data_IF_015972655372
#
_entry.id   IF_015972655372
#
_cell.length_a   1.000
_cell.length_b   1.000
_cell.length_c   1.000
_cell.angle_alpha   90.00
_cell.angle_beta   90.00
_cell.angle_gamma   90.00
#
_symmetry.space_group_name_H-M   'P 1'
#
loop_
_entity.id
_entity.type
_entity.pdbx_description
1 polymer ?
#
# COMPACT_ATOMS: atom_id res chain seq x y z
N UNK A 1 21.08 7.28 71.84
CA UNK A 1 19.89 7.12 71.61
C UNK A 1 20.52 7.72 70.09
N UNK A 2 20.15 6.62 68.80
CA UNK A 2 20.59 6.97 67.62
C UNK A 2 18.90 6.79 66.87
N UNK A 3 18.16 7.84 66.25
CA UNK A 3 16.82 8.19 65.92
C UNK A 3 17.07 7.70 64.30
N UNK A 4 16.72 6.15 64.14
CA UNK A 4 16.42 5.86 62.92
C UNK A 4 15.51 6.50 62.14
N UNK A 5 16.23 7.45 61.02
CA UNK A 5 15.30 7.88 59.67
C UNK A 5 14.64 7.00 58.87
N UNK A 6 13.39 6.76 58.53
CA UNK A 6 12.71 6.01 57.84
C UNK A 6 12.52 6.46 56.75
N UNK A 7 13.19 6.04 55.75
CA UNK A 7 13.01 7.03 54.30
C UNK A 7 11.92 6.04 53.67
N UNK A 8 10.76 6.90 53.53
CA UNK A 8 9.67 6.25 52.54
C UNK A 8 10.09 6.49 51.12
N UNK A 9 10.40 5.68 50.49
CA UNK A 9 10.43 5.44 48.91
C UNK A 9 9.35 5.18 48.41
N UNK A 10 8.69 6.35 47.74
CA UNK A 10 7.38 6.45 46.92
C UNK A 10 7.66 5.47 45.59
N UNK A 11 7.39 4.44 45.19
CA UNK A 11 7.89 4.01 43.56
C UNK A 11 6.42 4.18 43.36
N UNK A 12 6.59 5.26 42.18
CA UNK A 12 5.64 6.21 41.52
C UNK A 12 5.45 4.85 39.77
N UNK A 13 4.41 3.52 40.63
CA UNK A 13 4.61 2.78 39.51
C UNK A 13 3.69 3.38 38.38
N UNK A 14 4.12 3.40 36.91
CA UNK A 14 3.58 4.51 35.95
C UNK A 14 3.13 2.90 35.43
N UNK A 15 1.73 2.89 35.21
CA UNK A 15 0.99 2.40 34.74
C UNK A 15 1.07 2.73 33.06
N UNK A 16 1.98 1.44 32.42
CA UNK A 16 2.08 1.80 31.04
C UNK A 16 0.34 1.34 30.62
N UNK A 17 -0.31 2.06 30.06
CA UNK A 17 -1.06 1.48 28.81
C UNK A 17 -0.84 0.94 27.76
N UNK A 18 -0.68 -0.58 28.54
CA UNK A 18 -0.34 -1.23 26.66
C UNK A 18 -1.49 -1.25 26.22
N UNK A 19 -1.34 -0.75 24.96
CA UNK A 19 -2.02 -0.80 23.80
C UNK A 19 -1.77 -2.40 23.38
N UNK A 20 -3.11 -3.22 23.29
CA UNK A 20 -2.76 -4.26 22.82
C UNK A 20 -2.44 -4.62 21.86
N UNK A 21 -1.22 -4.92 21.55
CA UNK A 21 -0.68 -5.07 20.43
C UNK A 21 -0.52 -6.61 20.06
N UNK A 22 -0.82 -7.09 18.50
CA UNK A 22 -1.17 -8.35 18.24
C UNK A 22 -0.25 -8.80 17.14
N UNK A 23 0.99 -9.71 17.34
CA UNK A 23 1.54 -9.93 16.17
C UNK A 23 0.70 -11.36 15.31
N UNK A 24 1.39 -11.04 14.12
CA UNK A 24 0.69 -12.01 12.84
C UNK A 24 1.78 -12.49 12.39
N UNK A 25 1.79 -13.98 13.07
CA UNK A 25 3.08 -14.79 12.30
C UNK A 25 2.42 -16.12 11.21
N UNK A 26 3.85 -16.49 10.69
CA UNK A 26 3.38 -17.52 9.82
C UNK A 26 3.33 -19.01 10.72
N UNK A 27 2.47 -19.86 10.54
CA UNK A 27 2.10 -20.69 11.14
C UNK A 27 3.27 -21.86 11.13
N UNK A 28 4.32 -22.07 10.43
CA UNK A 28 4.81 -23.18 10.40
C UNK A 28 6.28 -22.92 10.65
N UNK A 29 7.14 -21.74 9.95
CA UNK A 29 8.28 -20.89 10.52
C UNK A 29 7.95 -20.36 11.73
N UNK A 30 7.44 -19.80 12.03
CA UNK A 30 6.59 -18.92 13.30
C UNK A 30 7.58 -17.40 12.94
N UNK A 31 7.79 -17.07 11.89
CA UNK A 31 8.63 -15.91 11.41
C UNK A 31 7.52 -14.61 11.36
N UNK A 32 7.73 -13.23 11.61
CA UNK A 32 6.90 -12.19 11.31
C UNK A 32 6.10 -12.00 10.01
N UNK A 33 4.48 -12.17 9.68
CA UNK A 33 4.34 -11.56 8.44
C UNK A 33 3.78 -10.29 8.17
N UNK A 34 4.97 -9.76 7.43
CA UNK A 34 5.10 -7.95 6.78
C UNK A 34 3.09 -8.04 6.91
N UNK A 35 3.46 -6.56 7.00
CA UNK A 35 2.33 -5.57 5.98
C UNK A 35 0.71 -6.64 5.83
N UNK A 36 0.53 -7.49 6.20
CA UNK A 36 -1.01 -7.89 6.43
C UNK A 36 -1.89 -6.75 6.85
N UNK A 37 -2.91 -6.74 5.63
CA UNK A 37 -4.10 -6.08 5.94
C UNK A 37 -4.88 -6.95 6.64
N UNK A 38 -5.86 -5.89 7.49
CA UNK A 38 -6.56 -6.69 8.49
C UNK A 38 -8.22 -5.16 8.81
N UNK A 39 -8.77 -6.45 7.67
CA UNK A 39 -10.75 -5.47 7.07
C UNK A 39 -11.07 -5.41 8.36
N UNK A 40 -11.68 -4.37 9.08
CA UNK A 40 -12.52 -4.17 9.54
C UNK A 40 -14.70 -5.04 9.35
N UNK A 41 -14.31 -5.10 7.81
CA UNK A 41 -15.79 -5.60 6.93
C UNK A 41 -16.30 -4.51 6.54
N UNK A 42 -16.19 -3.40 6.68
CA UNK A 42 -17.13 -1.95 6.72
C UNK A 42 -16.53 -1.64 5.66
N UNK A 43 -15.75 -1.36 4.63
CA UNK A 43 -14.95 -0.46 4.44
C UNK A 43 -13.45 0.31 5.01
N UNK A 44 -13.26 -0.13 5.95
CA UNK A 44 -12.11 0.80 7.25
C UNK A 44 -11.37 -0.90 7.70
N UNK A 45 -10.18 -1.02 7.57
CA UNK A 45 -9.13 -1.53 8.72
C UNK A 45 -7.98 -0.99 8.75
N UNK A 46 -6.80 -1.45 8.88
CA UNK A 46 -5.61 -1.22 9.77
C UNK A 46 -5.00 -2.03 8.74
N UNK A 47 -3.49 -2.26 8.60
CA UNK A 47 -1.96 -2.84 8.23
C UNK A 47 -0.83 -2.89 9.42
N UNK A 48 -0.60 -4.53 9.28
CA UNK A 48 0.76 -4.64 10.41
C UNK A 48 1.56 -4.27 9.58
N UNK A 49 2.95 -4.07 11.28
CA UNK A 49 4.35 -3.29 10.21
C UNK A 49 4.97 -4.26 10.15
N UNK A 50 6.22 -3.76 9.84
CA UNK A 50 6.83 -4.89 8.79
C UNK A 50 7.30 -6.11 10.53
N UNK A 51 7.24 -6.05 11.55
CA UNK A 51 7.10 -7.62 12.44
C UNK A 51 5.86 -7.90 12.55
N UNK A 52 5.14 -7.62 11.63
CA UNK A 52 3.99 -8.00 11.27
C UNK A 52 2.61 -7.61 13.10
N UNK A 53 3.29 -6.57 13.56
CA UNK A 53 2.56 -5.95 15.16
C UNK A 53 1.42 -4.90 14.06
N UNK A 54 0.00 -5.54 14.66
CA UNK A 54 -0.73 -4.40 14.49
C UNK A 54 -1.50 -4.05 15.91
N UNK A 55 -2.24 -2.63 16.34
CA UNK A 55 -2.60 -2.17 17.79
C UNK A 55 -4.33 -2.48 17.21
N UNK A 56 -5.11 -3.32 18.05
CA UNK A 56 -6.33 -3.01 18.09
C UNK A 56 -6.79 -3.33 19.72
N UNK A 57 -7.91 -2.86 20.27
CA UNK A 57 -8.86 -2.70 21.14
C UNK A 57 -10.52 -2.06 20.98
N UNK A 58 -11.32 -2.93 21.74
CA UNK A 58 -12.52 -2.33 21.67
C UNK A 58 -12.54 -0.83 22.81
N UNK A 59 -11.59 -0.45 23.21
CA UNK A 59 -11.41 0.95 23.18
C UNK A 59 -11.25 1.82 21.50
N UNK A 60 -10.73 1.28 20.92
CA UNK A 60 -10.08 2.13 19.72
C UNK A 60 -11.35 1.83 18.71
N UNK A 61 -11.38 0.90 19.17
CA UNK A 61 -12.66 0.01 18.24
C UNK A 61 -13.86 -0.56 18.46
N UNK A 62 -14.76 0.13 18.72
CA UNK A 62 -15.98 -0.56 19.44
C UNK A 62 -17.41 -1.12 19.17
N UNK A 63 -17.19 -0.65 17.98
CA UNK A 63 -18.22 -1.26 16.93
C UNK A 63 -18.01 -2.27 16.05
N UNK A 64 -16.37 -2.81 16.12
CA UNK A 64 -15.61 -3.97 15.06
C UNK A 64 -16.00 -4.88 15.66
N UNK A 65 -16.45 -6.04 15.82
CA UNK A 65 -17.24 -7.77 15.70
C UNK A 65 -15.99 -8.51 15.54
N UNK A 66 -15.64 -8.26 14.57
CA UNK A 66 -14.60 -9.60 13.46
C UNK A 66 -13.69 -8.68 12.86
N UNK A 67 -12.88 -9.32 12.32
CA UNK A 67 -11.42 -9.03 11.69
C UNK A 67 -11.73 -10.34 10.62
N UNK A 68 -10.82 -9.39 9.52
CA UNK A 68 -10.36 -10.68 8.20
C UNK A 68 -8.77 -9.92 7.55
N UNK A 69 -7.94 -10.80 7.79
CA UNK A 69 -6.69 -10.88 7.89
C UNK A 69 -6.45 -11.42 6.61
N UNK A 70 -5.32 -10.50 5.69
CA UNK A 70 -4.98 -11.41 4.22
C UNK A 70 -3.74 -10.62 4.21
N UNK A 71 -2.64 -11.57 3.68
CA UNK A 71 -1.50 -11.39 3.09
C UNK A 71 -0.64 -12.34 2.18
N UNK A 72 0.35 -11.07 1.27
CA UNK A 72 1.18 -12.13 -0.01
C UNK A 72 1.33 -13.35 0.74
N UNK A 73 0.54 -14.61 -0.27
CA UNK A 73 1.30 -15.98 -0.13
C UNK A 73 0.55 -16.69 1.18
N UNK A 74 -0.66 -16.14 1.56
CA UNK A 74 -1.26 -16.51 2.74
C UNK A 74 -2.40 -17.07 2.77
N UNK A 75 -3.14 -18.09 3.15
CA UNK A 75 -4.48 -18.13 3.28
C UNK A 75 -5.28 -17.36 4.46
N UNK A 76 -6.53 -16.82 3.31
CA UNK A 76 -7.21 -15.19 4.46
C UNK A 76 -7.54 -16.02 5.70
N UNK A 77 -7.48 -15.00 6.96
CA UNK A 77 -7.71 -15.34 8.28
C UNK A 77 -9.33 -14.54 8.61
N UNK A 78 -10.20 -15.43 8.99
CA UNK A 78 -11.47 -14.71 9.64
C UNK A 78 -11.40 -14.82 11.11
N UNK A 79 -11.60 -13.94 11.99
CA UNK A 79 -11.52 -14.46 13.28
C UNK A 79 -12.52 -13.18 14.35
N UNK A 80 -13.43 -13.91 15.42
CA UNK A 80 -14.06 -12.93 15.65
C UNK A 80 -13.09 -11.83 17.52
N UNK A 81 -13.16 -10.97 16.88
CA UNK A 81 -13.06 -10.30 18.16
C UNK A 81 -12.87 -11.04 20.09
N UNK A 82 -13.80 -10.71 20.00
CA UNK A 82 -13.93 -12.20 21.08
C UNK A 82 -12.96 -12.93 21.64
N UNK A 83 -12.37 -13.85 19.88
CA UNK A 83 -11.46 -15.14 20.44
C UNK A 83 -9.96 -14.52 20.09
N UNK A 84 -9.89 -13.01 20.20
CA UNK A 84 -8.72 -12.19 19.72
C UNK A 84 -7.34 -12.55 20.66
N UNK A 85 -6.31 -13.17 20.07
CA UNK A 85 -5.46 -13.83 20.75
C UNK A 85 -3.64 -12.60 20.88
N UNK A 86 -3.19 -12.98 21.42
CA UNK A 86 -1.86 -11.75 21.37
C UNK A 86 -1.48 -12.08 19.93
N UNK A 87 -1.51 -13.40 19.74
CA UNK A 87 -0.77 -13.77 18.73
C UNK A 87 -1.65 -14.42 17.83
N UNK A 88 -1.46 -13.97 16.83
CA UNK A 88 -2.36 -14.84 15.38
C UNK A 88 -0.94 -15.55 14.38
N UNK A 89 -1.72 -16.61 13.48
CA UNK A 89 -1.02 -17.48 13.01
C UNK A 89 -1.83 -17.63 11.05
N UNK A 90 -1.43 -17.28 10.34
CA UNK A 90 -1.25 -17.13 9.10
C UNK A 90 -0.73 -18.69 8.67
N UNK A 91 -1.70 -19.33 7.74
CA UNK A 91 -0.73 -20.28 6.90
C UNK A 91 -0.36 -20.46 5.63
N UNK A 92 0.57 -20.48 5.04
CA UNK A 92 1.08 -20.31 3.38
C UNK A 92 -0.25 -20.90 2.76
N UNK A 93 -0.46 -20.00 1.62
CA UNK A 93 -1.27 -20.73 0.37
C UNK A 93 -0.37 -21.64 -0.78
N UNK A 94 -0.82 -22.90 -0.40
CA UNK A 94 -0.38 -23.23 -1.80
C UNK A 94 -0.80 -23.36 -2.76
N UNK A 95 -0.50 -22.35 -3.32
CA UNK A 95 -1.11 -21.77 -5.23
C UNK A 95 -0.29 -23.10 -5.41
N UNK A 96 -1.30 -23.41 -6.82
CA UNK A 96 -0.89 -24.44 -7.60
C UNK A 96 -0.08 -24.05 -8.94
N UNK A 97 1.32 -24.22 -8.27
CA UNK A 97 2.68 -24.45 -9.41
C UNK A 97 1.96 -24.74 -10.42
N UNK A 98 1.85 -23.75 -11.10
CA UNK A 98 2.08 -24.07 -12.84
C UNK A 98 3.69 -23.83 -12.87
N UNK A 99 4.56 -24.72 -12.76
CA UNK A 99 5.65 -24.92 -12.61
C UNK A 99 6.43 -24.21 -11.78
N UNK A 100 6.42 -24.34 -10.65
CA UNK A 100 7.64 -24.19 -9.85
C UNK A 100 8.28 -25.48 -9.27
N UNK A 101 8.49 -25.81 -10.28
CA UNK A 101 9.47 -26.94 -9.92
C UNK A 101 10.62 -26.52 -8.71
N UNK A 102 10.68 -27.49 -7.80
CA UNK A 102 11.86 -27.52 -6.82
C UNK A 102 12.97 -27.73 -7.13
N UNK A 103 13.61 -26.22 -7.40
CA UNK A 103 15.10 -26.05 -7.71
C UNK A 103 15.60 -25.05 -8.58
N UNK A 104 15.73 -23.95 -7.77
CA UNK A 104 16.59 -22.97 -8.52
C UNK A 104 15.31 -22.43 -9.22
N UNK A 105 14.81 -20.51 -8.39
CA UNK A 105 14.48 -19.68 -9.34
C UNK A 105 15.47 -19.14 -10.48
N UNK A 106 15.46 -20.35 -11.71
CA UNK A 106 16.25 -19.73 -12.89
C UNK A 106 15.41 -18.63 -13.40
N UNK A 107 16.67 -17.63 -13.40
CA UNK A 107 16.83 -16.35 -13.87
C UNK A 107 16.77 -16.60 -15.63
N UNK A 108 15.57 -16.96 -16.27
CA UNK A 108 16.18 -16.54 -17.29
C UNK A 108 16.62 -15.85 -18.66
N UNK A 109 16.92 -14.67 -17.74
CA UNK A 109 17.76 -13.82 -18.00
C UNK A 109 19.28 -13.58 -17.47
N UNK A 110 19.62 -14.59 -16.84
CA UNK A 110 21.06 -14.36 -16.23
C UNK A 110 22.24 -14.46 -17.64
N UNK A 111 23.21 -13.70 -17.62
CA UNK A 111 23.90 -13.58 -18.62
C UNK A 111 23.81 -13.08 -20.18
N UNK A 112 22.02 -12.82 -20.24
CA UNK A 112 21.78 -12.09 -21.19
C UNK A 112 22.06 -10.81 -21.60
N UNK A 113 22.37 -10.12 -22.47
CA UNK A 113 22.51 -8.46 -22.50
C UNK A 113 21.26 -8.03 -23.19
N UNK A 114 20.90 -6.69 -22.38
CA UNK A 114 19.73 -5.91 -22.80
C UNK A 114 19.98 -4.51 -23.29
N UNK A 115 18.81 -3.90 -23.61
CA UNK A 115 18.93 -2.78 -23.90
C UNK A 115 17.49 -2.34 -22.72
N UNK A 116 17.44 -0.78 -22.09
CA UNK A 116 16.79 -0.29 -21.47
C UNK A 116 15.90 0.25 -22.34
N UNK A 117 14.63 0.23 -21.91
CA UNK A 117 13.50 0.79 -22.30
C UNK A 117 12.59 1.71 -21.55
N UNK A 118 12.29 2.98 -21.44
CA UNK A 118 12.07 3.78 -20.31
C UNK A 118 10.66 4.41 -21.16
N UNK A 119 9.50 4.40 -19.88
CA UNK A 119 8.12 5.28 -20.17
C UNK A 119 8.52 5.89 -18.96
N UNK A 120 8.44 7.21 -19.14
CA UNK A 120 7.97 8.55 -18.06
C UNK A 120 6.87 8.38 -17.85
N UNK A 121 6.78 9.18 -16.92
CA UNK A 121 5.76 9.20 -15.55
C UNK A 121 5.22 10.44 -15.95
N UNK A 122 4.07 10.94 -16.01
CA UNK A 122 3.27 11.66 -16.33
C UNK A 122 3.49 12.63 -14.54
N UNK A 123 3.82 13.84 -14.67
CA UNK A 123 4.38 15.13 -13.74
C UNK A 123 3.26 15.92 -14.02
N UNK A 124 2.59 16.65 -12.61
CA UNK A 124 1.80 17.63 -12.34
C UNK A 124 1.75 17.99 -10.81
N UNK A 125 1.38 18.92 -10.79
CA UNK A 125 1.92 19.70 -8.96
C UNK A 125 0.29 20.42 -8.78
N UNK A 126 -0.79 20.33 -9.46
CA UNK A 126 -1.96 21.30 -9.51
C UNK A 126 -2.87 19.97 -8.69
N UNK A 127 -3.01 20.43 -6.62
CA UNK A 127 -3.68 19.85 -6.39
C UNK A 127 -5.03 19.55 -6.83
N UNK A 128 -5.98 19.90 -7.24
CA UNK A 128 -7.33 19.94 -8.24
C UNK A 128 -6.79 18.71 -9.53
N UNK A 129 -6.00 18.17 -9.62
CA UNK A 129 -5.62 16.89 -10.50
C UNK A 129 -5.23 16.08 -9.88
N UNK A 130 -5.27 16.07 -8.77
CA UNK A 130 -4.65 14.64 -7.60
C UNK A 130 -5.68 13.91 -6.87
N UNK A 131 -5.40 13.16 -6.77
CA UNK A 131 -6.22 12.08 -6.22
C UNK A 131 -5.25 12.35 -4.88
N UNK A 132 -6.31 12.59 -3.82
CA UNK A 132 -5.95 12.23 -1.88
C UNK A 132 -5.80 10.47 -1.87
N UNK A 133 -4.90 9.97 -1.71
CA UNK A 133 -4.60 8.87 -1.04
C UNK A 133 -5.40 8.36 0.57
N UNK A 134 -6.03 7.06 0.84
CA UNK A 134 -6.27 6.71 1.51
C UNK A 134 -5.75 5.22 1.80
N UNK A 135 -5.67 4.74 3.09
CA UNK A 135 -5.20 3.45 2.97
C UNK A 135 -6.50 2.27 2.56
N UNK A 136 -7.67 2.82 2.31
CA UNK A 136 -8.51 2.04 1.71
C UNK A 136 -8.64 2.05 0.43
N UNK A 137 -7.79 2.95 -0.19
CA UNK A 137 -7.78 2.32 -1.99
C UNK A 137 -6.64 1.96 -2.29
N UNK A 138 -6.54 0.93 -3.38
CA UNK A 138 -5.30 0.78 -4.00
C UNK A 138 -5.35 1.32 -5.73
N UNK A 139 -4.38 1.56 -6.38
CA UNK A 139 -4.54 2.04 -7.54
C UNK A 139 -3.80 1.55 -8.65
N UNK A 140 -4.30 0.78 -9.35
CA UNK A 140 -3.31 -0.23 -10.40
C UNK A 140 -3.28 0.58 -12.25
N UNK A 141 -2.45 0.27 -12.57
CA UNK A 141 -2.15 0.80 -13.71
C UNK A 141 -1.38 -0.23 -14.84
N UNK A 142 -2.91 -0.48 -15.82
CA UNK A 142 -2.27 -1.23 -16.89
C UNK A 142 -0.76 -1.40 -17.51
N UNK A 143 0.08 -2.36 -17.90
CA UNK A 143 1.27 -1.93 -18.86
C UNK A 143 0.77 -3.27 -19.82
N UNK A 144 0.61 -2.77 -21.12
CA UNK A 144 1.11 -3.88 -21.61
C UNK A 144 2.42 -4.07 -22.60
N UNK A 145 2.23 -5.76 -23.12
CA UNK A 145 3.27 -5.96 -23.57
C UNK A 145 3.08 -5.73 -24.93
N UNK A 146 3.76 -4.66 -26.03
CA UNK A 146 3.32 -4.81 -27.51
C UNK A 146 4.00 -5.72 -28.17
N UNK A 147 5.13 -6.49 -27.76
CA UNK A 147 5.85 -7.57 -29.05
C UNK A 147 5.78 -8.78 -27.71
N UNK A 148 6.69 -9.78 -28.80
CA UNK A 148 6.87 -10.97 -27.49
C UNK A 148 8.51 -11.16 -27.14
N UNK A 149 8.87 -10.10 -27.27
CA UNK A 149 10.16 -9.84 -26.65
C UNK A 149 10.46 -10.36 -25.45
N UNK A 150 11.39 -10.97 -24.93
CA UNK A 150 11.47 -11.19 -23.34
C UNK A 150 11.83 -9.52 -22.65
N UNK A 151 11.02 -9.26 -21.55
CA UNK A 151 11.26 -8.01 -21.06
C UNK A 151 11.19 -8.44 -19.41
N UNK A 152 11.72 -7.83 -18.77
CA UNK A 152 11.93 -7.51 -16.88
C UNK A 152 11.76 -6.48 -16.81
N UNK A 153 11.29 -5.96 -16.25
CA UNK A 153 10.36 -4.83 -15.33
C UNK A 153 12.12 -4.72 -14.40
N UNK A 154 12.41 -3.11 -14.63
CA UNK A 154 13.91 -3.02 -13.93
C UNK A 154 13.74 -1.96 -12.90
N UNK A 155 12.63 -0.97 -13.17
CA UNK A 155 12.36 -0.08 -12.03
C UNK A 155 10.54 0.72 -12.58
N UNK A 156 10.09 0.89 -11.63
CA UNK A 156 8.62 2.05 -11.26
C UNK A 156 8.97 3.28 -10.67
N UNK A 157 8.43 4.08 -11.75
CA UNK A 157 8.24 5.36 -11.51
C UNK A 157 7.17 6.04 -10.70
N UNK A 158 6.82 6.44 -9.67
CA UNK A 158 5.75 6.60 -9.18
C UNK A 158 5.31 8.09 -9.02
N UNK A 159 4.43 8.87 -9.93
CA UNK A 159 4.79 10.32 -10.12
C UNK A 159 4.20 10.59 -8.70
N UNK A 160 4.44 11.89 -7.45
CA UNK A 160 3.99 12.12 -6.51
C UNK A 160 3.87 13.83 -7.21
N UNK A 161 2.85 14.09 -5.76
CA UNK A 161 2.55 15.62 -5.91
C UNK A 161 2.97 16.19 -4.14
N UNK A 162 3.86 17.32 -4.25
CA UNK A 162 4.69 17.76 -2.54
C UNK A 162 3.67 18.91 -2.77
N UNK A 163 3.22 19.08 -1.26
CA UNK A 163 2.36 20.49 -1.32
C UNK A 163 2.61 21.13 -0.67
N UNK A 164 2.60 22.38 -1.07
CA UNK A 164 3.76 23.69 -0.24
C UNK A 164 2.77 24.02 0.77
N UNK A 165 3.37 24.20 2.22
CA UNK A 165 3.45 24.45 3.54
C UNK A 165 2.29 25.86 3.97
N UNK A 166 2.02 25.89 3.12
CA UNK A 166 1.30 27.43 3.03
C UNK A 166 0.15 27.25 1.01
N UNK A 167 -1.18 27.00 1.96
CA UNK A 167 -1.96 26.85 0.60
C UNK A 167 -1.56 28.35 -0.36
N UNK A 168 -1.16 29.65 -0.21
CA UNK A 168 -1.32 30.73 -1.08
C UNK A 168 -0.03 30.29 -1.94
N UNK A 169 0.90 29.54 -1.47
CA UNK A 169 2.32 29.39 -2.36
C UNK A 169 2.15 27.79 -3.17
N UNK A 170 1.05 27.54 -3.21
CA UNK A 170 0.89 25.91 -4.22
C UNK A 170 1.43 25.98 -5.03
N UNK A 171 1.06 27.41 -6.13
CA UNK A 171 1.84 27.55 -7.21
C UNK A 171 3.16 27.43 -7.80
N UNK A 172 4.54 27.58 -6.52
CA UNK A 172 5.27 27.97 -6.34
C UNK A 172 6.41 26.86 -6.15
N UNK A 173 7.29 26.26 -7.12
CA UNK A 173 8.43 25.27 -7.16
C UNK A 173 8.80 25.40 -5.53
N UNK A 174 10.23 26.41 -5.18
CA UNK A 174 11.04 26.60 -4.46
C UNK A 174 10.68 27.08 -3.16
N UNK A 175 9.17 26.26 -2.32
CA UNK A 175 8.70 26.86 -1.33
C UNK A 175 8.87 25.53 -0.71
N UNK A 176 8.77 25.69 1.23
CA UNK A 176 8.71 24.70 1.84
C UNK A 176 7.95 23.87 1.79
N UNK A 177 7.78 22.79 1.41
CA UNK A 177 6.77 22.00 1.37
C UNK A 177 6.73 21.04 3.03
N UNK A 178 5.18 20.64 2.98
CA UNK A 178 4.68 20.27 4.49
C UNK A 178 5.47 18.89 4.76
N UNK A 179 5.72 18.85 5.36
CA UNK A 179 6.44 17.46 5.79
C UNK A 179 5.60 16.08 6.09
N UNK A 180 5.82 15.05 5.64
CA UNK A 180 4.90 13.44 6.25
C UNK A 180 6.25 12.60 5.68
N UNK A 181 5.97 11.39 6.42
CA UNK A 181 6.46 10.37 6.00
C UNK A 181 5.68 9.06 5.96
N UNK A 182 5.14 8.59 5.19
CA UNK A 182 4.09 7.46 4.74
C UNK A 182 4.96 6.47 3.89
N UNK A 183 4.30 5.50 3.98
CA UNK A 183 4.59 3.80 3.62
C UNK A 183 3.66 3.62 2.58
N UNK A 184 3.81 3.09 1.56
CA UNK A 184 3.73 2.53 0.23
C UNK A 184 3.92 1.04 0.03
N UNK A 185 2.72 0.23 -0.17
CA UNK A 185 2.91 -0.82 -0.75
C UNK A 185 2.79 -1.13 -2.33
N UNK A 186 3.71 -2.06 -2.75
CA UNK A 186 3.88 -1.80 -4.30
C UNK A 186 3.41 -3.68 -4.58
N UNK A 187 2.27 -3.19 -5.26
CA UNK A 187 2.08 -5.00 -5.57
C UNK A 187 1.80 -5.08 -7.87
N UNK A 188 2.77 -6.18 -8.44
CA UNK A 188 2.24 -6.70 -9.40
C UNK A 188 1.78 -7.19 -9.70
N UNK A 189 0.55 -7.42 -10.82
CA UNK A 189 -0.80 -8.57 -10.88
C UNK A 189 -0.35 -8.68 -12.80
N UNK A 190 -0.71 -10.27 -12.91
CA UNK A 190 -0.74 -10.70 -14.46
C UNK A 190 -2.18 -9.59 -14.90
N UNK A 191 -2.08 -9.78 -16.13
CA UNK A 191 -3.73 -9.42 -16.55
C UNK A 191 -4.55 -10.43 -17.00
N UNK A 192 -5.79 -10.41 -16.00
CA UNK A 192 -6.60 -11.35 -15.95
C UNK A 192 -8.16 -11.12 -16.64
N UNK A 193 -7.98 -11.28 -18.21
CA UNK A 193 -9.68 -10.54 -18.46
C UNK A 193 -9.66 -8.99 -18.47
N UNK A 194 -8.61 -8.55 -18.83
CA UNK A 194 -8.57 -6.73 -18.75
C UNK A 194 -8.95 -6.04 -17.41
N UNK A 195 -8.32 -6.67 -16.12
CA UNK A 195 -8.30 -6.34 -15.12
C UNK A 195 -7.18 -7.03 -14.16
N UNK A 196 -6.75 -6.51 -13.18
CA UNK A 196 -5.38 -7.05 -12.17
C UNK A 196 -5.84 -8.45 -11.59
N UNK A 197 -5.19 -9.54 -11.76
CA UNK A 197 -5.54 -11.25 -11.51
C UNK A 197 -4.64 -11.56 -10.55
N UNK A 198 -4.43 -12.62 -10.79
CA UNK A 198 -3.21 -13.17 -9.38
C UNK A 198 -2.15 -11.87 -9.13
N UNK A 199 -1.25 -12.09 -8.11
CA UNK A 199 -0.59 -11.51 -7.18
C UNK A 199 1.14 -11.92 -8.12
N UNK A 200 1.99 -11.26 -8.91
CA UNK A 200 3.32 -11.92 -9.49
C UNK A 200 4.73 -11.17 -8.32
N UNK A 201 3.97 -10.81 -7.66
CA UNK A 201 5.11 -10.68 -6.33
C UNK A 201 5.79 -11.75 -5.59
N UNK A 202 7.28 -11.64 -5.59
CA UNK A 202 7.49 -13.04 -5.04
C UNK A 202 7.91 -12.42 -3.67
N UNK A 203 7.92 -11.29 -2.92
CA UNK A 203 7.94 -10.80 -1.31
C UNK A 203 6.67 -9.64 -1.42
N UNK A 204 6.72 -8.91 -0.21
CA UNK A 204 6.05 -7.49 -0.17
C UNK A 204 7.21 -6.78 -0.63
N UNK A 205 6.76 -6.28 -1.42
CA UNK A 205 7.64 -4.62 -1.89
C UNK A 205 6.80 -3.54 -1.33
N UNK A 206 7.42 -2.52 -0.57
CA UNK A 206 7.37 -1.10 -0.19
C UNK A 206 8.39 -0.22 -0.50
N UNK A 207 8.03 1.00 -0.36
CA UNK A 207 8.68 2.17 -0.23
C UNK A 207 8.28 3.18 0.45
N UNK A 208 8.75 4.40 1.28
CA UNK A 208 8.43 5.29 1.83
C UNK A 208 8.86 6.40 1.22
N UNK A 209 7.61 7.50 1.01
CA UNK A 209 8.12 8.86 0.29
C UNK A 209 8.05 9.72 1.81
N UNK A 210 8.51 10.69 1.13
CA UNK A 210 8.31 12.15 2.46
C UNK A 210 8.70 13.30 1.14
N UNK A 211 8.50 14.28 1.78
CA UNK A 211 8.92 15.87 1.10
C UNK A 211 9.74 16.16 0.16
N UNK A 212 11.13 14.74 0.78
CA UNK A 212 12.21 15.10 -0.56
C UNK A 212 12.32 14.24 -1.67
N UNK A 213 11.72 13.53 -1.69
CA UNK A 213 11.09 12.61 -3.13
C UNK A 213 11.24 13.35 -4.72
N UNK A 214 10.78 14.36 -4.06
CA UNK A 214 10.77 15.39 -5.55
C UNK A 214 9.36 15.22 -6.17
N UNK A 215 9.24 14.81 -7.52
CA UNK A 215 7.83 14.70 -8.19
C UNK A 215 7.95 13.30 -8.40
N UNK A 216 8.78 12.65 -8.34
CA UNK A 216 8.10 11.20 -8.56
C UNK A 216 9.10 10.35 -7.61
N UNK A 217 8.74 8.72 -7.17
CA UNK A 217 9.81 8.04 -6.37
C UNK A 217 9.78 6.76 -7.45
N UNK A 218 11.59 6.60 -7.59
CA UNK A 218 11.72 5.58 -8.24
C UNK A 218 11.92 4.79 -7.46
N UNK A 219 11.50 3.24 -7.69
CA UNK A 219 11.81 2.03 -7.06
C UNK A 219 12.17 0.90 -8.24
N UNK A 220 13.57 0.51 -7.42
CA UNK A 220 14.08 -0.58 -8.20
C UNK A 220 13.47 -1.70 -8.33
N UNK A 221 13.05 -2.56 -8.67
CA UNK A 221 12.52 -4.19 -8.24
C UNK A 221 13.39 -5.02 -9.23
N UNK A 222 14.51 -4.35 -10.00
CA UNK A 222 14.74 -5.41 -10.69
C UNK A 222 15.33 -6.69 -10.04
N UNK A 223 16.02 -7.13 -8.90
CA UNK A 223 15.98 -8.36 -8.02
C UNK A 223 15.09 -9.06 -8.65
N UNK A 224 13.67 -8.31 -8.16
CA UNK A 224 12.34 -9.31 -8.31
C UNK A 224 12.23 -10.34 -9.42
N UNK A 225 13.07 -10.15 -9.91
CA UNK A 225 12.97 -10.72 -11.79
C UNK A 225 11.49 -11.33 -12.00
N UNK A 226 10.86 -10.13 -12.37
CA UNK A 226 9.64 -9.99 -12.82
C UNK A 226 9.64 -10.01 -13.76
N UNK A 227 8.95 -10.94 -15.14
CA UNK A 227 8.86 -11.09 -16.53
C UNK A 227 7.68 -10.30 -15.87
N UNK A 228 7.82 -9.44 -17.58
CA UNK A 228 6.18 -9.05 -18.30
C UNK A 228 5.67 -10.10 -19.45
N UNK A 229 4.63 -10.95 -18.73
CA UNK A 229 3.58 -11.94 -19.47
C UNK A 229 3.19 -11.44 -20.85
N UNK A 230 3.17 -12.15 -21.48
CA UNK A 230 1.96 -12.24 -23.32
C UNK A 230 0.75 -10.72 -22.84
N UNK A 231 -0.17 -11.01 -22.10
CA UNK A 231 -0.90 -10.22 -21.61
C UNK A 231 -0.79 -9.01 -20.95
N UNK A 232 0.60 -8.59 -20.51
CA UNK A 232 0.92 -7.56 -20.00
C UNK A 232 0.59 -7.62 -18.45
N UNK A 233 1.33 -6.61 -17.83
CA UNK A 233 0.76 -6.57 -16.23
C UNK A 233 0.41 -5.24 -15.84
N UNK A 234 -0.35 -5.26 -14.66
CA UNK A 234 -0.70 -4.25 -13.73
C UNK A 234 0.46 -4.11 -12.59
N UNK A 235 0.31 -2.96 -12.54
CA UNK A 235 1.71 -2.29 -11.69
C UNK A 235 0.75 -1.41 -10.47
N UNK A 236 0.34 -1.64 -9.34
CA UNK A 236 -0.49 -1.26 -7.91
C UNK A 236 0.36 -0.60 -6.57
N UNK A 237 -0.15 0.53 -6.72
CA UNK A 237 0.37 1.55 -5.26
C UNK A 237 -1.07 1.65 -4.24
N UNK A 238 -0.41 1.34 -3.17
CA UNK A 238 -1.45 1.10 -2.13
C UNK A 238 -0.85 1.90 -1.01
N UNK A 239 -1.49 2.80 -0.12
CA UNK A 239 -1.25 3.57 0.90
C UNK A 239 -1.25 2.39 2.26
N UNK A 240 -0.31 2.27 3.09
CA UNK A 240 -0.35 1.41 4.34
C UNK A 240 -0.07 2.63 5.52
N UNK A 241 0.17 3.66 5.52
CA UNK A 241 0.07 4.75 6.71
C UNK A 241 1.13 5.51 6.47
N UNK A 242 1.06 6.43 7.70
CA UNK A 242 1.87 7.30 8.46
C UNK A 242 3.07 6.32 9.12
N UNK A 243 4.36 6.98 8.79
CA UNK A 243 5.80 6.04 9.35
C UNK A 243 6.27 7.18 10.44
N UNK A 244 6.93 6.95 11.80
CA UNK A 244 7.88 7.45 12.14
C UNK A 244 8.81 8.01 11.07
N UNK A 245 10.14 9.01 12.29
CA UNK A 245 11.39 9.09 11.57
C UNK A 245 12.05 7.99 10.85
N UNK A 246 12.35 7.17 11.63
CA UNK A 246 12.37 5.56 10.98
C UNK A 246 11.93 5.25 9.78
N UNK A 247 11.01 5.69 9.57
CA UNK A 247 10.34 4.76 8.37
C UNK A 247 9.03 3.39 9.18
N UNK A 248 9.34 3.21 10.79
CA UNK A 248 8.52 2.05 11.30
C UNK A 248 6.88 2.86 11.38
N UNK A 249 5.87 2.23 10.82
CA UNK A 249 4.42 2.64 10.73
C UNK A 249 3.96 2.74 11.89
N UNK A 250 3.29 3.99 12.12
CA UNK A 250 2.37 4.16 12.95
C UNK A 250 1.37 3.87 13.72
N UNK A 251 0.66 3.17 14.60
CA UNK A 251 -0.36 2.24 15.00
C UNK A 251 -1.87 2.99 15.24
N UNK A 252 -1.97 4.83 14.40
CA UNK A 252 -2.82 5.58 14.67
C UNK A 252 -4.07 5.13 13.84
N UNK A 253 -5.28 5.23 14.44
CA UNK A 253 -6.31 5.24 13.61
C UNK A 253 -6.22 5.90 12.68
N UNK A 254 -6.53 5.57 11.27
CA UNK A 254 -6.99 5.58 9.83
C UNK A 254 -7.85 6.25 9.43
N UNK A 255 -8.84 7.23 10.42
CA UNK A 255 -10.37 7.64 10.47
C UNK A 255 -10.39 8.56 11.44
N UNK A 256 -11.30 9.69 10.73
CA UNK A 256 -11.39 10.40 12.15
C UNK A 256 -12.68 10.60 12.32
N UNK A 257 -13.87 10.51 13.69
CA UNK A 257 -14.79 10.41 13.90
C UNK A 257 -15.60 11.81 14.20
N UNK A 258 -16.45 12.06 13.47
CA UNK A 258 -17.35 13.42 13.62
C UNK A 258 -18.40 13.05 14.33
N UNK A 259 -18.92 13.46 15.38
CA UNK A 259 -20.28 13.18 16.41
C UNK A 259 -21.16 14.30 15.95
N UNK A 260 -22.27 13.63 15.11
CA UNK A 260 -23.59 14.67 14.79
C UNK A 260 -24.49 14.44 15.60
N UNK A 261 -26.09 15.13 15.14
CA UNK A 261 -27.36 14.80 15.85
C UNK A 261 -27.96 13.40 15.41
N UNK A 262 -27.14 12.89 13.90
CA UNK A 262 -27.73 11.61 13.48
C UNK A 262 -26.85 10.57 13.49
N UNK A 263 -25.66 10.55 14.28
CA UNK A 263 -25.06 9.75 14.60
C UNK A 263 -23.46 10.30 14.56
N UNK A 264 -22.55 9.05 14.63
CA UNK A 264 -20.93 9.29 14.38
C UNK A 264 -20.14 8.62 12.66
N UNK A 265 -20.08 10.13 12.42
CA UNK A 265 -19.66 9.92 10.90
C UNK A 265 -17.76 9.51 10.62
N UNK A 266 -17.42 8.29 10.66
CA UNK A 266 -15.94 8.48 9.67
C UNK A 266 -15.42 8.85 8.82
N UNK A 267 -14.64 10.07 8.58
CA UNK A 267 -13.95 10.48 7.94
C UNK A 267 -12.64 9.99 7.53
N UNK A 268 -12.31 9.34 6.77
CA UNK A 268 -10.91 8.33 6.18
C UNK A 268 -9.99 9.30 6.32
N UNK A 269 -8.46 9.28 6.66
CA UNK A 269 -7.49 10.08 6.68
C UNK A 269 -6.62 9.66 5.03
N UNK A 270 -6.56 11.22 4.98
CA UNK A 270 -5.86 11.29 3.40
C UNK A 270 -4.39 11.42 3.61
N UNK A 271 -3.67 10.57 2.60
CA UNK A 271 -2.25 10.66 2.96
C UNK A 271 -1.62 11.50 2.33
N UNK A 272 -0.21 11.91 2.42
CA UNK A 272 0.47 12.77 1.56
C UNK A 272 1.93 11.59 0.59
N UNK A 273 2.29 11.71 -0.35
CA UNK A 273 2.13 12.75 -0.93
C UNK A 273 0.56 12.46 -2.30
N UNK A 274 0.37 13.53 -2.71
CA UNK A 274 -0.64 13.60 -3.34
C UNK A 274 -0.48 12.89 -5.06
N UNK A 275 -1.69 12.10 -5.56
CA UNK A 275 -1.23 11.19 -6.98
C UNK A 275 -1.71 12.38 -8.03
N UNK A 276 -1.10 12.87 -9.43
CA UNK A 276 -1.44 13.22 -10.12
C UNK A 276 -2.10 12.39 -11.14
N UNK A 277 -3.27 12.89 -11.59
CA UNK A 277 -4.13 12.37 -12.41
C UNK A 277 -4.15 13.51 -13.88
N UNK A 278 -4.21 12.52 -14.80
CA UNK A 278 -4.21 13.39 -16.71
C UNK A 278 -5.43 12.22 -17.33
N UNK A 279 -5.42 13.10 -18.49
CA UNK A 279 -5.90 13.17 -19.54
C UNK A 279 -5.48 13.01 -20.85
N UNK A 280 -4.03 12.90 -20.73
CA UNK A 280 -2.91 13.22 -22.25
C UNK A 280 -2.77 11.61 -22.58
N UNK A 281 -2.91 10.75 -21.25
CA UNK A 281 -3.16 9.05 -21.79
C UNK A 281 -4.59 8.68 -22.63
N UNK A 282 -4.42 8.04 -23.67
CA UNK A 282 -5.80 7.81 -24.63
C UNK A 282 -6.41 6.81 -24.03
N UNK A 283 -5.63 5.72 -23.63
CA UNK A 283 -6.04 4.79 -22.94
C UNK A 283 -6.89 4.47 -21.60
N UNK A 284 -7.71 4.09 -20.97
CA UNK A 284 -8.32 3.46 -19.85
C UNK A 284 -7.60 2.82 -19.01
N UNK A 285 -6.09 2.89 -18.50
CA UNK A 285 -5.43 2.02 -17.65
C UNK A 285 -5.48 1.90 -16.61
N UNK A 286 -6.01 3.00 -16.00
CA UNK A 286 -6.13 3.19 -14.36
C UNK A 286 -7.07 2.02 -13.82
N UNK A 287 -6.85 1.62 -12.91
CA UNK A 287 -7.93 0.47 -11.88
C UNK A 287 -7.82 1.11 -10.40
N UNK A 288 -8.98 1.01 -10.03
CA UNK A 288 -9.44 1.40 -8.23
C UNK A 288 -9.99 -0.28 -7.82
N UNK A 289 -9.43 -0.42 -6.67
CA UNK A 289 -9.96 -1.14 -5.43
C UNK A 289 -9.80 -0.18 -4.02
N UNK A 290 -10.98 -0.74 -3.34
CA UNK A 290 -11.41 -0.63 -1.63
C UNK A 290 -10.59 -2.05 -1.21
N UNK A 291 -9.40 -1.88 -0.72
CA UNK A 291 -8.89 -3.09 0.21
C UNK A 291 -9.45 -3.59 0.94
N UNK A 292 -10.13 -3.55 1.90
CA UNK A 292 -11.11 -3.26 3.43
C UNK A 292 -12.36 -3.19 2.76
N UNK A 293 -13.08 -4.15 1.67
CA UNK A 293 -14.47 -4.34 1.43
C UNK A 293 -14.00 -5.74 0.73
N UNK A 294 -14.72 -6.64 1.80
CA UNK A 294 -14.82 -8.18 1.30
C UNK A 294 -15.39 -8.78 -0.03
N UNK A 295 -15.22 -9.40 -1.06
CA UNK A 295 -15.35 -9.53 -2.16
C UNK A 295 -15.32 -8.27 -3.41
N UNK A 296 -14.46 -7.04 -2.95
CA UNK A 296 -14.27 -5.97 -3.20
C UNK A 296 -13.72 -6.49 -5.14
N UNK A 297 -14.12 -6.20 -6.17
CA UNK A 297 -13.62 -6.00 -7.27
C UNK A 297 -12.81 -5.15 -7.90
N UNK A 298 -12.04 -4.69 -9.00
CA UNK A 298 -11.00 -4.07 -9.40
C UNK A 298 -12.00 -3.12 -10.35
N UNK A 299 -12.21 -2.14 -10.52
CA UNK A 299 -13.04 -1.06 -11.53
C UNK A 299 -12.26 -0.25 -12.31
N UNK A 300 -12.21 -0.06 -13.08
CA UNK A 300 -11.37 0.99 -14.36
C UNK A 300 -12.33 2.26 -13.48
N UNK A 301 -10.59 3.18 -13.84
CA UNK A 301 -11.30 4.94 -13.41
C UNK A 301 -11.81 5.31 -14.34
N UNK A 302 -12.94 5.17 -14.43
CA UNK A 302 -13.64 5.66 -15.74
C UNK A 302 -15.05 6.07 -15.58
N UNK A 303 -15.78 7.37 -16.21
CA UNK A 303 -16.79 7.92 -15.82
C UNK A 303 -17.90 6.87 -16.28
N UNK A 304 -19.26 6.61 -15.47
CA UNK A 304 -19.90 5.22 -15.64
C UNK A 304 -19.58 4.23 -15.10
N UNK A 305 -18.39 3.73 -14.44
CA UNK A 305 -17.93 2.18 -14.39
C UNK A 305 -18.09 2.06 -12.30
N UNK A 306 -19.40 3.15 -11.59
CA UNK A 306 -20.26 2.79 -10.60
C UNK A 306 -18.75 4.11 -9.64
N UNK A 307 -17.67 4.42 -10.02
CA UNK A 307 -16.96 4.92 -9.11
C UNK A 307 -17.39 6.60 -9.47
N UNK A 308 -17.78 7.13 -8.19
CA UNK A 308 -17.53 8.86 -8.65
C UNK A 308 -16.79 9.97 -7.81
N UNK A 309 -15.95 10.73 -8.86
CA UNK A 309 -14.67 11.37 -8.28
C UNK A 309 -14.64 12.56 -9.34
N UNK A 310 -14.45 13.53 -8.00
CA UNK A 310 -14.25 14.96 -8.63
C UNK A 310 -13.18 15.42 -10.59
N UNK A 311 -12.26 13.84 -10.17
CA UNK A 311 -11.41 13.81 -11.05
C UNK A 311 -11.78 13.80 -12.49
N UNK A 312 -12.69 12.26 -12.27
CA UNK A 312 -13.67 11.77 -13.41
C UNK A 312 -14.27 12.83 -13.87
N UNK A 313 -14.93 13.90 -13.24
CA UNK A 313 -15.86 15.35 -13.64
C UNK A 313 -15.20 15.91 -14.48
N UNK A 314 -13.83 16.28 -13.96
CA UNK A 314 -12.98 16.85 -14.78
C UNK A 314 -12.26 16.60 -16.12
N UNK A 315 -12.91 14.88 -15.85
CA UNK A 315 -11.70 13.84 -17.31
C UNK A 315 -11.14 13.63 -17.41
N UNK A 316 -10.46 13.71 -15.79
CA UNK A 316 -9.10 13.05 -15.78
C UNK A 316 -9.35 11.71 -15.48
N UNK A 317 -8.53 10.64 -16.18
CA UNK A 317 -9.03 9.03 -15.69
C UNK A 317 -7.30 8.36 -15.71
N UNK A 318 -6.19 9.01 -15.76
CA UNK A 318 -5.53 8.09 -15.14
C UNK A 318 -4.46 8.63 -14.78
N UNK A 319 -3.34 7.20 -14.19
CA UNK A 319 -2.69 7.62 -13.35
C UNK A 319 -1.19 7.33 -14.04
N UNK A 320 -0.32 8.55 -14.08
CA UNK A 320 0.59 8.15 -15.11
C UNK A 320 1.93 7.71 -14.22
N UNK A 321 2.03 6.13 -14.48
CA UNK A 321 3.16 5.79 -13.49
C UNK A 321 3.99 5.65 -14.68
N UNK A 322 5.37 5.74 -14.42
CA UNK A 322 6.34 5.50 -15.56
C UNK A 322 7.05 4.14 -15.14
N UNK A 323 8.17 3.69 -16.13
CA UNK A 323 8.84 1.83 -16.06
C UNK A 323 9.96 2.22 -16.93
N UNK A 324 10.58 1.66 -16.50
CA UNK A 324 11.86 1.14 -17.15
C UNK A 324 11.83 -0.60 -17.11
N UNK A 325 12.49 -0.70 -18.31
CA UNK A 325 12.42 -2.45 -18.98
C UNK A 325 13.51 -2.79 -19.25
N UNK A 326 14.07 -3.94 -18.82
CA UNK A 326 15.18 -4.46 -19.31
C UNK A 326 14.62 -5.59 -20.85
N UNK A 327 15.16 -5.27 -22.27
CA UNK A 327 14.54 -5.93 -22.92
C UNK A 327 15.71 -6.36 -23.56
N UNK A 328 15.55 -8.01 -23.58
CA UNK A 328 16.45 -8.91 -23.85
C UNK A 328 16.56 -9.28 -25.24
N UNK A 329 18.23 -9.30 -25.74
CA UNK A 329 18.33 -9.54 -27.05
C UNK A 329 18.10 -11.14 -27.31
N UNK A 330 17.62 -11.32 -28.20
CA UNK A 330 17.70 -13.60 -28.74
C UNK A 330 19.26 -13.75 -28.47
#
# INVERSE_FOLDING_TARGET
MIKHLCFFSTVFLSILQSHTQISILDGDSKLPVSYASISFGNGNGIVADDEGIFVFTKKLYPDIDSLYISALGYKDLSISTKQLQPQLFLYPQADELDEVVIGVKIDKTEGKKYKTESLKPYLDDDYYKCWLPTIESEIAVYFPNEDDRLKRIAKVKFPIALESKEWKNRKKANKEKKKFSTLFKVNIYENLYGKPGRNLNTETIVFRATEQDGDYHELDIEEQNILIPEEGVFISLQVIGYTNKNGKLLPNKKYKEIKGPQGTVKIPTNFRPLLPFTNQISENRTFVKRVFINGNNWQMFKKGNGFQSSLLKSGLNNYGIGIDLHVFKD
#
